data_IF_558150226829
#
_entry.id   IF_558150226829
#
_cell.length_a   1.000
_cell.length_b   1.000
_cell.length_c   1.000
_cell.angle_alpha   90.00
_cell.angle_beta   90.00
_cell.angle_gamma   90.00
#
_symmetry.space_group_name_H-M   'P 1'
#
loop_
_entity.id
_entity.type
_entity.pdbx_description
1 polymer ?
#
# COMPACT_ATOMS: atom_id res chain seq x y z
N UNK A 1 6.02 -5.49 -18.17
CA UNK A 1 6.77 -6.46 -18.25
C UNK A 1 7.96 -5.96 -17.31
N UNK A 2 8.79 -4.77 -18.11
CA UNK A 2 10.18 -4.18 -17.46
C UNK A 2 9.72 -4.24 -15.93
N UNK A 3 9.29 -3.96 -15.32
CA UNK A 3 9.32 -3.54 -13.94
C UNK A 3 9.71 -4.99 -13.22
N UNK A 4 8.93 -5.75 -14.17
CA UNK A 4 9.28 -7.48 -13.41
C UNK A 4 11.03 -7.94 -13.99
N UNK A 5 11.27 -8.08 -14.79
CA UNK A 5 12.20 -8.29 -15.17
C UNK A 5 13.50 -7.36 -15.06
N UNK A 6 13.17 -6.24 -14.24
CA UNK A 6 14.67 -5.18 -13.77
C UNK A 6 14.60 -5.52 -12.16
N UNK A 7 13.28 -5.44 -11.23
CA UNK A 7 13.06 -5.32 -9.85
C UNK A 7 13.31 -6.54 -9.72
N UNK A 8 12.81 -7.93 -10.26
CA UNK A 8 12.32 -9.24 -10.02
C UNK A 8 14.07 -9.73 -9.35
N UNK A 9 14.96 -9.57 -9.93
CA UNK A 9 16.32 -10.24 -9.70
C UNK A 9 16.62 -9.60 -8.57
N UNK A 10 16.48 -8.33 -8.31
CA UNK A 10 17.29 -7.68 -7.50
C UNK A 10 16.38 -7.63 -5.88
N UNK A 11 14.98 -8.15 -5.98
CA UNK A 11 14.24 -8.25 -4.58
C UNK A 11 14.90 -9.77 -4.70
N UNK A 12 14.71 -10.62 -5.20
CA UNK A 12 15.02 -11.69 -4.68
C UNK A 12 16.48 -12.20 -4.53
N UNK A 13 17.33 -11.29 -4.87
CA UNK A 13 19.08 -10.98 -4.13
C UNK A 13 19.07 -10.53 -3.15
N UNK A 14 17.66 -9.66 -2.23
CA UNK A 14 17.55 -9.41 -1.00
C UNK A 14 17.28 -10.20 0.06
N UNK A 15 17.04 -11.80 -0.81
CA UNK A 15 16.23 -13.04 0.24
C UNK A 15 14.61 -12.90 0.22
N UNK A 16 14.22 -12.02 -0.50
CA UNK A 16 12.58 -12.43 -0.80
C UNK A 16 12.10 -13.30 -1.85
N UNK A 17 10.97 -13.98 -1.05
CA UNK A 17 10.59 -15.58 -1.60
C UNK A 17 9.87 -15.08 -3.11
N UNK A 18 9.95 -16.05 -3.66
CA UNK A 18 9.30 -15.76 -5.27
C UNK A 18 7.87 -14.71 -5.17
N UNK A 19 7.14 -15.64 -4.62
CA UNK A 19 5.65 -15.40 -4.26
C UNK A 19 5.33 -13.49 -3.83
N UNK A 20 6.29 -13.41 -2.67
CA UNK A 20 6.45 -12.23 -2.07
C UNK A 20 7.06 -10.95 -3.27
N UNK A 21 7.51 -11.22 -3.93
CA UNK A 21 8.02 -10.71 -5.03
C UNK A 21 7.15 -10.19 -6.48
N UNK A 22 6.36 -10.77 -6.77
CA UNK A 22 5.64 -10.95 -7.84
C UNK A 22 4.29 -10.23 -7.50
N UNK A 23 3.93 -10.84 -6.20
CA UNK A 23 2.84 -9.45 -5.65
C UNK A 23 2.94 -8.15 -5.22
N UNK A 24 4.64 -7.99 -5.05
CA UNK A 24 5.33 -6.09 -4.86
C UNK A 24 5.05 -5.92 -5.68
N UNK A 25 5.51 -6.48 -6.56
CA UNK A 25 5.75 -5.73 -8.10
C UNK A 25 4.16 -5.50 -8.94
N UNK A 26 3.40 -6.98 -9.04
CA UNK A 26 2.39 -6.43 -9.41
C UNK A 26 1.27 -5.53 -8.83
N UNK A 27 1.12 -5.34 -7.34
CA UNK A 27 0.85 -4.18 -6.79
C UNK A 27 1.46 -2.95 -6.88
N UNK A 28 2.43 -2.44 -6.75
CA UNK A 28 2.71 -1.27 -7.42
C UNK A 28 2.60 -0.69 -9.01
N UNK A 29 2.56 -1.96 -9.47
CA UNK A 29 2.19 -1.75 -11.06
C UNK A 29 0.37 -1.33 -10.88
N UNK A 30 -0.32 -1.79 -10.13
CA UNK A 30 -1.71 -1.47 -10.21
C UNK A 30 -1.39 -0.13 -9.29
N UNK A 31 -1.10 0.15 -8.34
CA UNK A 31 -1.29 1.78 -7.73
C UNK A 31 -0.46 3.06 -8.78
N UNK A 32 0.31 2.51 -9.89
CA UNK A 32 0.65 3.47 -10.90
C UNK A 32 -0.06 4.06 -12.10
N UNK A 33 -1.41 3.07 -11.55
CA UNK A 33 -2.68 3.86 -12.63
C UNK A 33 -3.47 5.07 -11.55
N UNK A 34 -3.21 5.18 -10.37
CA UNK A 34 -3.48 6.35 -9.39
C UNK A 34 -2.45 7.19 -9.39
N UNK A 35 -1.17 7.06 -9.81
CA UNK A 35 -0.05 7.85 -9.20
C UNK A 35 0.34 8.72 -10.42
N UNK A 36 0.85 10.01 -10.16
CA UNK A 36 1.69 10.74 -11.43
C UNK A 36 2.69 10.31 -11.77
N UNK A 37 3.25 10.06 -13.07
CA UNK A 37 2.95 10.68 -14.57
C UNK A 37 1.79 9.73 -14.85
N UNK A 38 1.82 8.36 -14.21
CA UNK A 38 1.20 7.68 -15.16
C UNK A 38 -0.41 7.96 -15.24
N UNK A 39 -1.19 7.90 -14.13
CA UNK A 39 -2.14 7.84 -13.70
C UNK A 39 -3.60 7.73 -14.60
N UNK A 40 -3.30 6.77 -15.50
CA UNK A 40 -4.62 6.52 -16.45
C UNK A 40 -6.05 6.68 -16.12
N UNK A 41 -6.18 6.32 -14.77
CA UNK A 41 -7.35 5.94 -14.22
C UNK A 41 -7.67 7.71 -13.51
N UNK A 42 -7.23 8.35 -13.26
CA UNK A 42 -7.32 9.71 -12.56
C UNK A 42 -7.95 10.85 -14.11
N UNK A 43 -7.32 10.57 -15.14
CA UNK A 43 -7.84 11.29 -16.17
C UNK A 43 -9.17 11.08 -16.58
N UNK A 44 -9.40 9.38 -17.04
CA UNK A 44 -10.80 8.98 -16.93
C UNK A 44 -11.56 10.08 -16.01
N UNK A 45 -11.08 9.69 -14.67
CA UNK A 45 -11.82 10.01 -13.62
C UNK A 45 -12.34 12.06 -13.70
N UNK A 46 -11.54 12.51 -13.95
CA UNK A 46 -11.24 14.11 -14.36
C UNK A 46 -12.45 14.04 -15.55
N UNK A 47 -12.10 13.74 -16.46
CA UNK A 47 -13.51 14.08 -17.29
C UNK A 47 -14.68 13.64 -17.19
N UNK A 48 -14.94 12.51 -16.48
CA UNK A 48 -16.06 12.35 -15.82
C UNK A 48 -16.77 13.32 -14.57
N UNK A 49 -15.91 14.05 -13.71
CA UNK A 49 -16.38 15.16 -13.48
C UNK A 49 -16.36 16.57 -13.68
N UNK A 50 -15.60 16.81 -15.11
CA UNK A 50 -15.40 17.87 -15.54
C UNK A 50 -14.52 18.70 -14.79
N UNK A 51 -13.33 18.26 -13.92
CA UNK A 51 -13.00 19.13 -13.35
C UNK A 51 -11.20 19.53 -13.96
N UNK A 52 -11.08 20.46 -14.76
CA UNK A 52 -9.87 20.98 -15.68
C UNK A 52 -8.36 20.37 -15.01
N UNK A 53 -8.53 20.68 -13.62
CA UNK A 53 -7.10 20.28 -12.59
C UNK A 53 -6.91 18.70 -12.30
N UNK A 54 -6.17 17.89 -13.12
CA UNK A 54 -6.50 16.51 -13.57
C UNK A 54 -5.66 15.92 -12.16
N UNK A 55 -4.13 17.04 -11.41
CA UNK A 55 -3.48 16.88 -10.49
C UNK A 55 -4.58 17.06 -9.21
N UNK A 56 -5.61 17.79 -8.78
CA UNK A 56 -6.44 17.60 -7.81
C UNK A 56 -7.12 16.66 -7.69
N UNK A 57 -7.48 16.01 -8.78
CA UNK A 57 -8.54 14.38 -8.82
C UNK A 57 -7.20 13.69 -8.14
N UNK A 58 -6.08 13.70 -8.88
CA UNK A 58 -4.36 12.80 -8.31
C UNK A 58 -4.03 12.51 -6.91
N UNK A 59 -4.06 13.81 -6.55
CA UNK A 59 -3.90 14.88 -4.96
C UNK A 59 -5.08 13.40 -3.62
N UNK A 60 -6.66 13.85 -4.45
CA UNK A 60 -7.31 13.00 -3.72
C UNK A 60 -7.54 12.03 -3.76
N UNK A 61 -7.07 10.90 -4.96
CA UNK A 61 -7.18 9.59 -5.13
C UNK A 61 -5.97 9.34 -4.37
N UNK A 62 -4.71 9.85 -4.93
CA UNK A 62 -3.55 8.84 -3.22
C UNK A 62 -3.76 9.29 -2.44
N UNK A 63 -4.37 10.19 -1.68
CA UNK A 63 -4.99 10.53 -0.58
C UNK A 63 -5.63 9.38 -0.03
N UNK A 64 -6.73 9.28 -0.32
CA UNK A 64 -7.91 7.82 -0.03
C UNK A 64 -6.70 6.72 -0.64
N UNK A 65 -6.27 6.23 -1.29
CA UNK A 65 -5.23 5.47 -1.58
C UNK A 65 -4.13 4.97 -0.69
N UNK A 66 -4.03 5.92 0.23
CA UNK A 66 -2.71 6.06 0.93
C UNK A 66 -2.07 4.73 1.68
N UNK A 67 -3.17 4.07 1.85
CA UNK A 67 -3.20 2.62 2.95
C UNK A 67 -2.54 1.87 1.85
N UNK A 68 -2.91 1.66 0.45
CA UNK A 68 -2.48 0.72 -0.22
C UNK A 68 -1.15 0.68 -0.71
N UNK A 69 -0.47 1.60 -0.93
CA UNK A 69 0.67 2.03 -0.84
C UNK A 69 1.54 1.25 0.35
N UNK A 70 1.39 1.19 1.49
CA UNK A 70 1.93 0.15 2.88
C UNK A 70 1.90 -1.48 2.85
N UNK A 71 0.57 -1.73 1.85
CA UNK A 71 0.34 -3.34 1.76
C UNK A 71 1.30 -3.84 1.35
N UNK A 72 2.11 -3.36 0.00
CA UNK A 72 3.29 -4.66 0.04
C UNK A 72 4.49 -4.47 0.60
N UNK A 73 4.40 -3.43 1.16
CA UNK A 73 5.55 -2.87 2.22
C UNK A 73 5.62 -4.15 3.54
N UNK A 74 4.26 -4.11 4.25
CA UNK A 74 3.50 -4.78 5.47
C UNK A 74 3.58 -6.45 4.37
N UNK A 75 3.31 -6.84 3.53
CA UNK A 75 3.68 -8.00 2.83
C UNK A 75 4.97 -8.83 3.09
N UNK A 76 5.77 -7.75 2.95
CA UNK A 76 7.20 -7.73 2.92
C UNK A 76 7.75 -8.14 4.58
N UNK A 77 7.18 -7.17 5.24
CA UNK A 77 7.31 -6.83 6.74
C UNK A 77 7.00 -8.32 7.49
N UNK A 78 5.87 -8.69 7.22
CA UNK A 78 5.44 -9.69 7.24
C UNK A 78 5.01 -11.13 6.81
N UNK A 79 5.92 -11.32 6.14
CA UNK A 79 5.84 -12.82 5.02
C UNK A 79 4.74 -13.73 5.61
N UNK A 80 4.67 -13.77 7.20
CA UNK A 80 3.86 -15.34 7.41
C UNK A 80 2.18 -15.05 6.78
N UNK A 81 2.02 -14.40 6.19
CA UNK A 81 0.52 -13.66 5.53
C UNK A 81 0.35 -14.66 4.41
N UNK A 82 1.50 -15.47 3.74
CA UNK A 82 1.38 -15.81 2.60
C UNK A 82 1.61 -17.28 2.92
N UNK A 83 2.05 -17.91 4.04
CA UNK A 83 1.61 -19.30 4.54
C UNK A 83 0.40 -19.16 5.60
N UNK A 84 -0.56 -19.46 4.91
CA UNK A 84 -1.83 -19.59 4.97
C UNK A 84 -2.27 -21.00 5.29
N UNK A 85 -1.93 -21.92 4.79
CA UNK A 85 -1.85 -22.64 4.76
C UNK A 85 -0.84 -23.92 5.73
N UNK A 86 0.05 -23.55 6.11
CA UNK A 86 1.10 -24.38 6.75
C UNK A 86 0.79 -23.56 8.18
N UNK A 87 0.50 -22.44 8.45
CA UNK A 87 0.17 -21.50 9.78
C UNK A 87 -0.83 -21.21 9.66
N UNK A 88 -1.88 -21.83 9.46
CA UNK A 88 -2.84 -20.29 9.61
C UNK A 88 -3.33 -19.66 10.97
N UNK A 89 -2.91 -20.46 11.84
CA UNK A 89 -3.04 -18.41 12.80
C UNK A 89 -2.20 -17.48 13.21
N UNK A 90 -1.52 -17.76 12.61
CA UNK A 90 -0.03 -16.54 12.46
C UNK A 90 -0.43 -16.28 11.30
N UNK A 91 -1.01 -16.59 10.53
CA UNK A 91 -1.25 -15.39 9.10
C UNK A 91 -2.22 -15.15 9.20
N UNK A 92 -3.18 -15.58 10.07
CA UNK A 92 -4.66 -14.93 10.52
C UNK A 92 -4.19 -13.24 11.52
N UNK A 93 -3.34 -13.91 12.41
CA UNK A 93 -2.81 -12.61 13.20
C UNK A 93 -2.18 -11.54 12.53
N UNK A 94 -1.60 -12.07 11.68
CA UNK A 94 -0.79 -11.33 10.67
C UNK A 94 -0.84 -10.44 9.90
N UNK A 95 -2.58 -11.06 9.58
CA UNK A 95 -3.23 -10.17 8.49
C UNK A 95 -4.17 -9.33 9.37
N UNK A 96 -4.84 -9.82 10.20
CA UNK A 96 -5.29 -8.69 11.39
C UNK A 96 -4.47 -6.99 11.63
N UNK A 97 -3.63 -8.18 12.37
CA UNK A 97 -2.68 -7.02 12.63
C UNK A 97 -1.96 -5.52 11.48
N UNK A 98 -1.65 -5.99 10.33
CA UNK A 98 -1.93 -5.46 9.20
C UNK A 98 -2.89 -4.67 8.90
N UNK A 99 -4.16 -5.10 9.02
CA UNK A 99 -5.25 -4.49 8.28
C UNK A 99 -5.76 -3.24 9.51
N UNK A 100 -5.19 -3.66 11.09
CA UNK A 100 -5.36 -2.44 12.10
C UNK A 100 -4.26 -1.18 11.60
N UNK A 101 -3.63 -2.04 11.39
CA UNK A 101 -2.16 -0.63 10.92
C UNK A 101 -2.33 0.41 9.65
N UNK A 102 -2.31 -0.09 9.14
CA UNK A 102 -3.22 0.21 7.35
C UNK A 102 -4.56 1.03 7.73
N UNK A 103 -5.63 0.74 8.87
CA UNK A 103 -6.60 1.84 9.24
C UNK A 103 -6.22 2.40 9.86
N UNK A 104 -5.19 1.95 10.77
CA UNK A 104 -4.61 3.31 11.64
C UNK A 104 -4.10 4.55 10.88
N UNK A 105 -3.05 4.48 10.29
CA UNK A 105 -2.38 5.14 9.15
C UNK A 105 -3.58 6.01 8.30
N UNK A 106 -4.17 5.15 7.74
CA UNK A 106 -5.08 5.75 6.51
C UNK A 106 -6.42 6.68 7.51
N UNK A 107 -6.73 6.34 8.45
CA UNK A 107 -7.05 7.35 8.98
C UNK A 107 -6.88 8.26 9.94
N UNK A 108 -5.65 8.34 10.51
CA UNK A 108 -4.60 9.18 10.77
C UNK A 108 -4.21 10.55 9.68
N UNK A 109 -4.04 9.86 8.15
CA UNK A 109 -4.15 11.31 7.31
C UNK A 109 -5.17 11.22 6.69
N UNK A 110 -5.87 10.85 6.51
CA UNK A 110 -7.38 11.88 6.29
C UNK A 110 -8.41 12.72 7.03
N UNK A 111 -8.12 11.87 8.64
CA UNK A 111 -9.07 12.83 9.00
C UNK A 111 -8.35 13.81 9.81
N UNK A 112 -9.27 15.09 10.02
CA UNK A 112 -9.00 16.17 10.25
C UNK A 112 -8.94 16.65 11.47
N UNK A 113 -8.51 15.65 12.37
CA UNK A 113 -8.11 15.26 13.83
C UNK A 113 -6.99 16.25 14.19
N UNK A 114 -6.76 16.60 15.27
CA UNK A 114 -6.08 17.35 15.66
C UNK A 114 -4.30 16.58 15.87
N UNK A 115 -3.63 17.63 15.68
CA UNK A 115 -2.44 17.05 15.45
C UNK A 115 -1.66 15.52 16.10
N UNK A 116 -1.77 16.05 17.64
CA UNK A 116 -1.33 14.72 19.09
C UNK A 116 -2.03 13.53 18.63
N UNK A 117 -3.51 13.50 18.43
CA UNK A 117 -4.07 12.10 18.34
C UNK A 117 -3.51 11.25 16.58
N UNK A 118 -3.27 12.36 15.49
CA UNK A 118 -2.98 11.96 14.29
C UNK A 118 -1.56 11.37 14.46
N UNK A 119 -0.30 11.96 15.14
CA UNK A 119 0.92 11.26 15.39
C UNK A 119 0.82 10.07 15.55
N UNK A 120 -0.11 9.67 17.28
CA UNK A 120 -0.02 8.70 18.18
C UNK A 120 -0.73 7.67 16.98
N UNK A 121 -1.74 7.64 15.74
CA UNK A 121 -2.38 6.75 14.94
C UNK A 121 -1.29 6.64 14.40
N UNK A 122 -0.28 7.48 13.59
CA UNK A 122 0.54 7.13 12.68
C UNK A 122 1.96 6.07 13.38
N UNK A 123 2.01 6.58 14.06
CA UNK A 123 3.17 5.99 14.90
C UNK A 123 2.63 4.86 15.56
N UNK A 124 1.65 4.52 15.94
CA UNK A 124 0.94 3.30 16.37
C UNK A 124 0.87 1.90 14.91
N UNK A 125 0.48 2.95 14.02
CA UNK A 125 0.14 2.18 12.70
C UNK A 125 1.72 1.77 12.06
N UNK A 126 2.48 2.68 12.18
CA UNK A 126 4.19 2.85 11.67
C UNK A 126 4.60 1.28 12.64
N UNK A 127 4.72 1.60 13.54
CA UNK A 127 4.78 0.15 14.64
C UNK A 127 4.45 -1.03 14.37
N UNK A 128 3.11 -1.15 14.12
CA UNK A 128 2.28 -1.99 13.90
C UNK A 128 2.28 -3.02 12.64
N UNK A 129 2.99 -2.24 11.49
CA UNK A 129 3.37 -2.53 10.33
C UNK A 129 4.63 -4.00 10.45
N UNK A 130 5.63 -2.93 11.16
CA UNK A 130 6.98 -3.87 11.51
C UNK A 130 7.56 -4.60 12.55
N UNK A 131 6.26 -4.66 13.57
CA UNK A 131 6.92 -5.82 14.16
C UNK A 131 5.66 -6.73 14.08
#
# INVERSE_FOLDING_TARGET
MICVSVAGPALQQLGLPLLITHLFIFWYALLSTITPPVCGTVFIAAGMVEERNWLKVAGYAMSLGVGLYLVPIGMVAQADIIHLLDKPYDATLSFIQLAMSLAAISYGLISAVSLLPRFLLLAAGMTGLLV
#
